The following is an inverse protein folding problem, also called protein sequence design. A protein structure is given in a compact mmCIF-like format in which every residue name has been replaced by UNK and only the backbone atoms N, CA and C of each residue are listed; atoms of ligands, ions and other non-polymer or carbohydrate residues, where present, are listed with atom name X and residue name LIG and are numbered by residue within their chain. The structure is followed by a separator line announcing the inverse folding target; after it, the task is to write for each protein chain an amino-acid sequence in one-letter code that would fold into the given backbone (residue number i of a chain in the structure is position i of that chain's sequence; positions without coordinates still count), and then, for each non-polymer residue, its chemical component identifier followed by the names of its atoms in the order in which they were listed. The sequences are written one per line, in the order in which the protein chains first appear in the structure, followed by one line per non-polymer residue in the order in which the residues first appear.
data_IF_940998976270
#
_entry.id   IF_940998976270
#
_cell.length_a   1.000
_cell.length_b   1.000
_cell.length_c   1.000
_cell.angle_alpha   90.00
_cell.angle_beta   90.00
_cell.angle_gamma   90.00
#
_symmetry.space_group_name_H-M   'P 1'
#
loop_
_entity.id
_entity.type
_entity.pdbx_description
1 polymer ?
#
# COMPACT_ATOMS: atom_id res chain seq x y z
N UNK A 1 10.83 -13.09 4.33
CA UNK A 1 9.41 -13.47 3.93
C UNK A 1 8.85 -13.22 2.79
N UNK A 2 7.95 -14.01 2.75
CA UNK A 2 6.69 -14.10 1.37
C UNK A 2 5.98 -12.61 1.32
N UNK A 3 5.35 -12.05 0.27
CA UNK A 3 4.68 -11.58 0.25
C UNK A 3 3.78 -11.45 -0.58
N UNK A 4 2.49 -11.47 -0.19
CA UNK A 4 1.21 -11.84 -1.26
C UNK A 4 0.63 -10.74 -0.94
N UNK A 5 0.22 -10.17 -2.25
CA UNK A 5 -0.91 -8.65 -2.33
C UNK A 5 -2.14 -9.51 -2.74
N UNK A 6 -3.01 -9.14 -1.96
CA UNK A 6 -4.39 -9.45 -1.96
C UNK A 6 -5.21 -8.93 -2.94
N UNK A 7 -6.33 -9.44 -2.93
CA UNK A 7 -6.94 -8.59 -4.83
C UNK A 7 -7.48 -7.12 -4.93
N UNK A 8 -8.29 -7.06 -3.34
CA UNK A 8 -7.94 -5.48 -3.31
C UNK A 8 -7.24 -4.57 -3.30
N UNK A 9 -5.68 -4.83 -2.93
CA UNK A 9 -4.81 -3.93 -2.81
C UNK A 9 -4.30 -3.96 -4.24
N UNK A 10 -4.11 -4.99 -5.18
CA UNK A 10 -3.62 -5.03 -6.14
C UNK A 10 -4.79 -4.14 -7.21
N UNK A 11 -5.68 -3.83 -6.90
CA UNK A 11 -6.95 -2.84 -7.50
C UNK A 11 -6.44 -1.17 -6.92
N UNK A 12 -6.18 -1.00 -5.96
CA UNK A 12 -6.22 -0.46 -5.51
C UNK A 12 -4.65 0.52 -6.32
N UNK A 13 -3.75 -0.67 -6.21
CA UNK A 13 -2.03 -0.08 -6.90
C UNK A 13 -3.10 0.19 -9.03
N UNK A 14 -3.51 -0.44 -9.34
CA UNK A 14 -3.95 -0.29 -10.64
C UNK A 14 -4.61 1.05 -10.05
N UNK A 15 -5.93 1.48 -9.93
CA UNK A 15 -6.20 2.69 -9.63
C UNK A 15 -5.39 3.91 -9.15
N UNK A 16 -4.71 4.28 -8.23
CA UNK A 16 -3.40 4.58 -8.40
C UNK A 16 -2.68 5.16 -9.48
N UNK A 17 -2.19 3.90 -9.86
CA UNK A 17 -1.82 4.25 -11.41
C UNK A 17 -2.11 4.95 -12.49
N UNK A 18 -3.71 4.71 -13.06
CA UNK A 18 -4.53 4.97 -13.58
C UNK A 18 -4.62 6.82 -13.13
N UNK A 19 -4.60 7.14 -12.14
CA UNK A 19 -4.97 8.22 -11.17
C UNK A 19 -3.26 9.17 -11.80
N UNK A 20 -2.66 8.43 -11.46
CA UNK A 20 -1.32 9.68 -12.16
C UNK A 20 -0.92 9.83 -13.53
N UNK A 21 -1.33 8.18 -14.47
CA UNK A 21 -1.17 8.33 -15.77
C UNK A 21 -1.91 9.19 -16.12
N UNK A 22 -3.48 9.63 -16.04
CA UNK A 22 -3.88 10.59 -16.38
C UNK A 22 -3.65 12.27 -16.36
N UNK A 23 -2.40 12.19 -15.17
CA UNK A 23 -1.83 13.96 -15.01
C UNK A 23 -0.98 14.11 -16.12
N UNK A 24 0.10 12.92 -16.13
CA UNK A 24 1.40 12.92 -17.54
C UNK A 24 1.44 11.33 -17.60
N UNK A 25 1.75 10.97 -18.66
CA UNK A 25 2.55 10.27 -19.46
C UNK A 25 3.86 9.39 -18.59
N UNK A 26 3.63 8.34 -18.31
CA UNK A 26 4.77 8.18 -17.47
C UNK A 26 4.74 7.98 -15.94
N UNK A 27 3.84 9.00 -15.81
CA UNK A 27 3.78 9.30 -14.37
C UNK A 27 3.00 8.07 -13.31
N UNK A 28 2.37 7.30 -13.62
CA UNK A 28 1.34 6.14 -13.36
C UNK A 28 2.69 4.69 -13.54
N UNK A 29 3.78 4.69 -14.35
CA UNK A 29 4.87 3.57 -14.34
C UNK A 29 5.40 4.20 -12.84
N UNK A 30 5.82 5.43 -12.84
CA UNK A 30 6.92 5.59 -11.73
C UNK A 30 6.07 5.61 -10.38
N UNK A 31 5.01 5.84 -10.32
CA UNK A 31 3.82 5.32 -9.34
C UNK A 31 3.70 4.01 -8.77
N UNK A 32 3.88 2.86 -9.96
CA UNK A 32 3.68 1.92 -9.86
C UNK A 32 5.34 1.31 -9.51
N UNK A 33 6.31 1.73 -9.64
CA UNK A 33 7.78 1.46 -9.56
C UNK A 33 8.24 1.85 -7.58
N UNK A 34 7.43 2.99 -7.66
CA UNK A 34 8.05 3.37 -5.86
C UNK A 34 7.06 2.45 -4.99
N UNK A 35 5.69 2.01 -5.30
CA UNK A 35 4.68 1.54 -4.22
C UNK A 35 5.59 0.01 -4.00
N UNK A 36 5.74 -0.65 -5.35
CA UNK A 36 6.45 -1.74 -5.43
C UNK A 36 7.63 -2.18 -4.94
N UNK A 37 8.83 -1.02 -4.71
CA UNK A 37 9.75 -1.07 -4.14
C UNK A 37 9.65 -1.04 -2.60
N UNK A 38 8.81 0.01 -2.02
CA UNK A 38 7.87 0.10 -0.94
C UNK A 38 7.45 -1.47 -0.35
N UNK A 39 6.80 -2.00 -1.36
CA UNK A 39 6.17 -3.07 -0.96
C UNK A 39 7.52 -4.47 -0.61
N UNK A 40 8.10 -4.24 -1.68
CA UNK A 40 9.28 -5.20 -1.43
C UNK A 40 10.27 -4.95 -0.33
N UNK A 41 10.72 -3.72 0.37
CA UNK A 41 11.22 -3.76 1.46
C UNK A 41 10.69 -4.37 2.53
N UNK A 42 9.15 -4.91 2.52
CA UNK A 42 8.54 -5.72 3.85
C UNK A 42 9.02 -7.40 3.92
N UNK A 43 9.97 -7.62 2.82
CA UNK A 43 10.33 -9.10 2.84
C UNK A 43 11.82 -9.03 4.23
N UNK A 44 12.06 -7.82 4.35
CA UNK A 44 13.39 -7.51 5.55
C UNK A 44 12.83 -6.76 6.32
N UNK A 45 11.75 -5.56 6.31
CA UNK A 45 11.34 -4.88 7.16
C UNK A 45 10.35 -5.03 8.05
N UNK A 46 9.16 -6.02 7.18
CA UNK A 46 7.94 -6.42 7.69
C UNK A 46 7.74 -6.73 9.28
N UNK A 47 6.83 -5.71 9.88
CA UNK A 47 6.61 -5.48 11.38
C UNK A 47 7.21 -4.38 11.94
N UNK A 48 8.07 -3.55 11.51
CA UNK A 48 9.00 -2.34 12.24
C UNK A 48 7.87 -1.11 11.80
N UNK A 49 7.02 -1.33 11.40
CA UNK A 49 6.08 0.09 11.16
C UNK A 49 5.18 -0.12 11.84
N UNK A 50 4.29 1.52 12.54
CA UNK A 50 3.21 1.48 13.46
C UNK A 50 2.09 0.80 12.86
N UNK A 51 1.38 0.41 13.85
CA UNK A 51 -0.18 -0.23 13.37
C UNK A 51 -1.17 0.99 13.59
N UNK A 52 -1.90 0.54 12.89
CA UNK A 52 -3.21 1.60 12.44
C UNK A 52 -4.27 0.72 12.00
N UNK A 53 -5.37 1.42 12.72
CA UNK A 53 -6.67 1.00 12.09
C UNK A 53 -7.01 -0.76 13.10
N UNK A 54 -7.02 -0.52 13.83
CA UNK A 54 -6.85 -1.63 14.40
C UNK A 54 -5.64 -2.59 14.49
N UNK A 55 -5.48 -4.22 13.62
CA UNK A 55 -4.35 -4.53 13.50
C UNK A 55 -3.21 -4.83 12.68
N UNK A 56 -3.45 -3.40 11.63
CA UNK A 56 -3.31 -3.33 10.02
C UNK A 56 -1.09 -2.45 10.63
N UNK A 57 -0.38 -2.88 10.18
CA UNK A 57 1.01 -2.17 10.31
C UNK A 57 0.56 -1.12 9.06
N UNK A 58 1.04 -0.20 9.23
CA UNK A 58 1.24 0.96 8.11
C UNK A 58 2.51 1.80 7.67
N UNK A 59 2.98 0.74 6.24
CA UNK A 59 4.06 1.81 5.12
C UNK A 59 3.35 2.68 4.79
N UNK A 60 4.36 3.82 5.17
CA UNK A 60 4.24 5.25 4.29
C UNK A 60 4.90 5.16 3.34
N UNK A 61 5.08 5.29 1.88
CA UNK A 61 5.42 5.38 0.86
C UNK A 61 6.45 6.37 0.57
N UNK A 62 7.77 6.59 -0.09
CA UNK A 62 8.47 7.50 0.39
C UNK A 62 8.20 8.49 -0.50
N UNK A 63 7.77 8.63 -1.48
CA UNK A 63 7.18 9.81 -2.82
C UNK A 63 6.11 9.66 -2.91
N UNK A 64 5.23 9.19 -3.09
CA UNK A 64 3.36 9.56 -3.02
C UNK A 64 2.67 9.01 -1.64
N UNK A 65 1.87 9.83 -1.57
CA UNK A 65 0.92 10.28 -0.60
C UNK A 65 -0.30 9.43 -0.42
N UNK A 66 0.48 7.82 -0.44
CA UNK A 66 -0.10 6.65 -0.11
C UNK A 66 0.53 6.11 0.92
N UNK A 67 -0.28 4.85 1.51
CA UNK A 67 0.15 3.87 2.76
C UNK A 67 -0.15 2.36 2.27
N UNK A 68 1.21 1.88 2.85
CA UNK A 68 0.59 0.33 2.45
C UNK A 68 0.25 -0.19 3.79
N UNK A 69 -0.88 -0.91 3.54
CA UNK A 69 -1.62 -1.42 5.07
C UNK A 69 -1.55 -2.88 4.92
N UNK A 70 -0.97 -3.83 5.93
CA UNK A 70 -0.21 -5.36 5.59
C UNK A 70 -0.71 -5.72 7.25
N UNK A 71 -0.81 -7.06 7.25
CA UNK A 71 -0.68 -7.65 8.11
C UNK A 71 0.10 -8.86 7.86
N UNK A 72 1.46 -9.43 9.31
CA UNK A 72 1.85 -10.76 8.85
C UNK A 72 1.67 -11.77 9.52
N UNK A 73 1.71 -13.11 9.28
CA UNK A 73 1.46 -13.79 9.38
C UNK A 73 1.81 -15.11 9.20
N UNK A 74 2.60 -15.54 10.27
CA UNK A 74 3.71 -16.36 10.16
C UNK A 74 5.18 -15.66 8.98
N UNK A 75 5.26 -16.20 8.12
CA UNK A 75 6.48 -15.89 7.26
C UNK A 75 5.99 -14.97 5.70
N UNK A 76 4.50 -14.73 5.97
CA UNK A 76 4.02 -14.47 4.87
C UNK A 76 3.74 -12.79 5.46
N UNK A 77 4.18 -11.80 4.04
CA UNK A 77 3.19 -10.12 4.62
C UNK A 77 1.75 -10.56 3.44
N UNK A 78 0.68 -10.00 4.29
CA UNK A 78 -0.76 -9.75 3.36
C UNK A 78 -0.40 -8.31 2.90
N UNK A 79 -0.46 -7.88 2.16
CA UNK A 79 -0.79 -6.70 1.62
C UNK A 79 -2.77 -6.56 1.61
N UNK A 80 -3.42 -5.61 2.15
CA UNK A 80 -4.35 -5.24 2.25
C UNK A 80 -5.08 -4.01 1.49
N UNK A 81 -4.29 -3.18 1.58
CA UNK A 81 -4.57 -2.13 0.89
C UNK A 81 -3.79 -1.21 0.65
N UNK A 82 -3.49 -0.10 -0.10
CA UNK A 82 -2.51 0.61 -0.83
C UNK A 82 -3.56 2.05 -1.37
N UNK A 83 -3.50 2.68 -0.20
CA UNK A 83 -4.29 3.76 -0.13
C UNK A 83 -3.93 5.45 0.15
N UNK A 84 -4.40 6.29 -0.75
CA UNK A 84 -4.15 7.72 -0.53
C UNK A 84 -4.67 8.40 0.92
N UNK A 85 -3.45 8.28 1.57
CA UNK A 85 -3.80 8.86 3.33
C UNK A 85 -4.06 10.44 2.98
N UNK A 86 -4.11 10.97 1.92
CA UNK A 86 -4.96 12.39 2.14
C UNK A 86 -6.65 12.45 1.83
N UNK A 87 -7.15 10.94 1.60
CA UNK A 87 -8.74 10.81 1.66
C UNK A 87 -9.38 10.75 3.00
N UNK A 88 -10.43 11.08 3.21
CA UNK A 88 -11.14 11.43 4.42
C UNK A 88 -10.81 9.82 5.32
N UNK A 89 -10.17 10.06 6.49
CA UNK A 89 -10.52 9.34 7.60
C UNK A 89 -11.67 8.12 7.50
N UNK A 90 -12.68 8.37 7.50
CA UNK A 90 -13.85 7.37 7.24
C UNK A 90 -13.77 6.85 6.28
N UNK A 91 -13.49 7.20 4.76
CA UNK A 91 -13.45 6.32 4.08
C UNK A 91 -11.82 5.09 4.42
N UNK A 92 -10.91 5.84 4.50
CA UNK A 92 -9.87 4.97 5.17
C UNK A 92 -10.31 3.92 5.97
N UNK A 93 -10.67 4.04 6.97
CA UNK A 93 -11.58 3.40 8.26
C UNK A 93 -12.38 2.02 7.71
N UNK A 94 -13.17 2.12 6.47
CA UNK A 94 -14.19 1.72 5.66
C UNK A 94 -13.48 0.45 5.07
N UNK A 95 -12.36 0.79 4.40
CA UNK A 95 -11.69 -0.03 3.38
C UNK A 95 -10.93 -1.06 4.09
N UNK A 96 -10.60 -0.50 5.61
CA UNK A 96 -9.82 -1.64 6.39
C UNK A 96 -10.65 -2.83 7.59
N UNK A 97 -11.79 -2.25 7.24
CA UNK A 97 -12.94 -3.39 8.20
C UNK A 97 -13.24 -4.67 7.59
#
# INVERSE_FOLDING_TARGET
MRIEILDQAAEDLIEGFWFYETQDAGLGSYFLTNLYADIESLRIYAGIHPKRYKEYYRLLSHRFPFAVFYKVLEDTVFIHAVLDCRRDPAWLRQRLI
#
